data_IF_942866907996
#
_entry.id   IF_942866907996
#
_cell.length_a   1.000
_cell.length_b   1.000
_cell.length_c   1.000
_cell.angle_alpha   90.00
_cell.angle_beta   90.00
_cell.angle_gamma   90.00
#
_symmetry.space_group_name_H-M   'P 1'
#
loop_
_entity.id
_entity.type
_entity.pdbx_description
1 polymer ?
#
# COMPACT_ATOMS: atom_id res chain seq x y z
N UNK A 1 -9.74 3.68 -12.80
CA UNK A 1 -10.17 4.70 -14.30
C UNK A 1 -11.57 4.71 -14.17
N UNK A 2 -11.70 3.62 -15.45
CA UNK A 2 -12.66 3.04 -16.16
C UNK A 2 -14.31 3.28 -14.70
N UNK A 3 -14.51 2.60 -13.49
CA UNK A 3 -15.11 3.27 -12.59
C UNK A 3 -15.18 4.61 -12.13
N UNK A 4 -14.46 5.51 -12.05
CA UNK A 4 -14.50 6.42 -11.55
C UNK A 4 -15.11 7.47 -12.88
N UNK A 5 -14.49 7.21 -14.14
CA UNK A 5 -15.50 8.11 -15.04
C UNK A 5 -16.96 7.73 -15.27
N UNK A 6 -17.17 6.55 -14.84
CA UNK A 6 -18.78 6.09 -14.79
C UNK A 6 -19.45 6.70 -13.43
N UNK A 7 -18.55 7.06 -12.76
CA UNK A 7 -19.01 7.55 -11.45
C UNK A 7 -18.95 9.40 -11.88
N UNK A 8 -18.65 9.75 -12.55
CA UNK A 8 -18.77 10.82 -12.84
C UNK A 8 -20.05 11.16 -13.38
N UNK A 9 -19.72 10.33 -14.94
CA UNK A 9 -20.85 10.35 -15.62
C UNK A 9 -22.34 10.23 -15.00
N UNK A 10 -22.75 9.30 -14.35
CA UNK A 10 -23.96 9.14 -13.41
C UNK A 10 -23.94 10.31 -12.52
N UNK A 11 -23.57 11.16 -11.84
CA UNK A 11 -23.53 12.19 -11.40
C UNK A 11 -23.74 13.74 -11.83
N UNK A 12 -22.90 13.33 -13.28
CA UNK A 12 -23.00 15.07 -13.99
C UNK A 12 -24.86 14.89 -14.88
N UNK A 13 -24.89 13.40 -15.13
CA UNK A 13 -26.47 13.12 -16.03
C UNK A 13 -27.78 13.48 -14.71
N UNK A 14 -26.95 12.31 -13.53
CA UNK A 14 -28.13 13.31 -12.76
C UNK A 14 -28.61 14.50 -12.22
N UNK A 15 -27.34 14.98 -12.90
CA UNK A 15 -27.45 16.70 -12.19
C UNK A 15 -28.30 17.58 -13.50
N UNK A 16 -27.84 17.03 -14.62
CA UNK A 16 -28.73 17.62 -15.76
C UNK A 16 -30.07 17.37 -15.96
N UNK A 17 -30.57 15.90 -15.48
CA UNK A 17 -31.80 15.43 -16.04
C UNK A 17 -33.04 15.87 -14.96
N UNK A 18 -32.28 15.76 -13.87
CA UNK A 18 -33.03 16.77 -12.76
C UNK A 18 -32.83 18.44 -12.55
N UNK A 19 -32.35 19.18 -13.11
CA UNK A 19 -31.98 20.28 -13.67
C UNK A 19 -31.25 20.99 -12.04
N UNK A 20 -30.36 20.22 -11.22
CA UNK A 20 -30.03 20.29 -10.07
C UNK A 20 -28.20 20.14 -9.69
N UNK A 21 -27.93 20.79 -9.20
CA UNK A 21 -26.31 20.70 -8.65
C UNK A 21 -25.89 19.81 -7.48
N UNK A 22 -26.71 18.72 -7.87
CA UNK A 22 -26.64 18.36 -5.98
C UNK A 22 -25.60 17.05 -6.05
N UNK A 23 -25.03 16.16 -6.68
CA UNK A 23 -23.96 15.25 -6.90
C UNK A 23 -22.47 16.13 -7.13
N UNK A 24 -21.39 16.26 -6.18
CA UNK A 24 -20.47 16.35 -6.86
C UNK A 24 -19.85 15.70 -7.75
N UNK A 25 -18.99 16.36 -8.97
CA UNK A 25 -17.85 15.46 -9.73
C UNK A 25 -16.86 15.19 -8.94
N UNK A 26 -16.52 13.45 -9.21
CA UNK A 26 -15.69 13.10 -8.04
C UNK A 26 -13.91 13.26 -8.90
N UNK A 27 -12.95 13.72 -7.86
CA UNK A 27 -11.79 13.21 -8.92
C UNK A 27 -11.04 13.05 -8.35
N UNK A 28 -9.41 12.68 -9.21
CA UNK A 28 -8.72 11.06 -8.48
C UNK A 28 -7.93 11.96 -7.41
N UNK A 29 -7.87 11.63 -6.04
CA UNK A 29 -6.66 11.45 -5.32
C UNK A 29 -5.62 10.76 -5.62
N UNK A 30 -4.52 11.82 -6.30
CA UNK A 30 -2.93 11.69 -6.60
C UNK A 30 -2.28 11.97 -5.73
N UNK A 31 -2.07 10.88 -4.52
CA UNK A 31 -0.94 11.05 -3.61
C UNK A 31 0.37 11.42 -4.42
N UNK A 32 1.14 11.73 -3.54
CA UNK A 32 2.91 11.85 -3.33
C UNK A 32 3.23 10.39 -4.18
N UNK A 33 4.67 10.68 -4.19
CA UNK A 33 5.14 9.65 -5.02
C UNK A 33 5.14 8.53 -4.20
N UNK A 34 4.50 7.15 -4.22
CA UNK A 34 4.13 6.21 -3.53
C UNK A 34 5.73 5.48 -3.87
N UNK A 35 6.37 4.99 -2.70
CA UNK A 35 7.16 4.36 -3.24
C UNK A 35 6.85 3.06 -4.13
N UNK A 36 7.53 2.51 -4.62
CA UNK A 36 6.79 1.84 -5.57
C UNK A 36 7.46 0.14 -5.51
N UNK A 37 7.03 -0.92 -4.48
CA UNK A 37 7.58 -1.53 -3.80
C UNK A 37 6.98 -2.42 -4.99
N UNK A 38 8.61 -3.33 -5.47
CA UNK A 38 8.17 -4.84 -6.66
C UNK A 38 8.26 -5.65 -6.27
N UNK A 39 7.59 -7.10 -6.61
CA UNK A 39 8.17 -8.78 -5.98
C UNK A 39 9.54 -8.67 -5.91
N UNK A 40 9.49 -9.52 -4.50
CA UNK A 40 10.78 -9.80 -4.23
C UNK A 40 10.98 -11.39 -5.05
N UNK A 41 10.29 -11.54 -6.16
CA UNK A 41 10.45 -12.58 -7.09
C UNK A 41 10.62 -12.40 -8.26
N UNK A 42 10.60 -10.74 -8.84
CA UNK A 42 10.64 -10.77 -10.06
C UNK A 42 10.64 -9.16 -9.99
N UNK A 43 11.89 -8.48 -9.57
CA UNK A 43 11.84 -6.64 -9.56
C UNK A 43 11.28 -6.24 -10.65
N UNK A 44 10.50 -6.81 -12.05
CA UNK A 44 10.03 -5.90 -12.52
C UNK A 44 8.81 -6.31 -12.89
N UNK A 45 7.92 -6.35 -11.81
CA UNK A 45 6.25 -6.69 -11.50
C UNK A 45 6.32 -6.27 -10.47
N UNK A 46 5.28 -5.20 -10.39
CA UNK A 46 4.50 -4.59 -8.88
C UNK A 46 4.36 -5.41 -7.88
N UNK A 47 4.88 -5.07 -6.84
CA UNK A 47 4.03 -5.98 -5.61
C UNK A 47 2.49 -6.41 -5.89
N UNK A 48 1.96 -7.58 -5.67
CA UNK A 48 0.87 -7.71 -5.99
C UNK A 48 -0.09 -8.78 -4.82
N UNK A 49 -0.53 -8.26 -3.94
CA UNK A 49 -1.69 -9.00 -3.42
C UNK A 49 -2.57 -10.32 -3.80
N UNK A 50 -2.63 -10.60 -4.87
CA UNK A 50 -3.45 -11.66 -5.44
C UNK A 50 -2.24 -12.79 -6.61
N UNK A 51 -1.22 -12.53 -6.47
CA UNK A 51 0.04 -13.15 -7.05
C UNK A 51 0.12 -14.34 -6.35
N UNK A 52 0.40 -15.97 -6.95
CA UNK A 52 0.08 -17.23 -6.46
C UNK A 52 1.15 -17.21 -5.37
N UNK A 53 2.29 -16.59 -5.53
CA UNK A 53 3.58 -17.32 -4.81
C UNK A 53 3.50 -15.80 -3.13
N UNK A 54 3.18 -16.81 -2.52
CA UNK A 54 3.31 -15.59 -1.27
C UNK A 54 4.41 -15.18 -0.96
N UNK A 55 5.70 -15.64 -1.18
CA UNK A 55 7.40 -15.22 -1.46
C UNK A 55 7.37 -14.22 -2.39
N UNK A 56 6.58 -13.34 -2.70
CA UNK A 56 6.66 -12.53 -4.29
C UNK A 56 6.27 -11.36 -3.21
N UNK A 57 5.52 -11.32 -1.59
CA UNK A 57 5.02 -10.26 -1.25
C UNK A 57 5.38 -10.39 0.30
N UNK A 58 5.33 -9.02 1.24
CA UNK A 58 5.27 -8.88 2.71
C UNK A 58 3.99 -8.68 2.71
N UNK A 59 3.44 -9.40 3.43
CA UNK A 59 2.30 -8.95 4.38
C UNK A 59 2.65 -8.12 5.51
N UNK A 60 1.22 -7.07 5.47
CA UNK A 60 1.34 -6.42 7.27
C UNK A 60 1.03 -7.35 8.43
N UNK A 61 0.86 -8.82 7.99
CA UNK A 61 0.00 -9.84 8.58
C UNK A 61 1.49 -10.52 9.27
N UNK A 62 2.44 -10.86 8.58
CA UNK A 62 3.27 -11.15 8.50
C UNK A 62 3.87 -11.03 9.71
N UNK A 63 4.50 -12.24 10.76
CA UNK A 63 5.15 -12.47 11.45
C UNK A 63 7.18 -11.83 11.24
N UNK A 64 7.31 -12.04 12.23
CA UNK A 64 9.35 -11.30 12.34
C UNK A 64 10.27 -12.41 11.13
N UNK A 65 9.88 -14.23 11.58
CA UNK A 65 10.17 -15.23 10.81
C UNK A 65 9.75 -15.27 9.49
N UNK A 66 8.20 -15.37 9.11
CA UNK A 66 8.07 -15.31 7.62
C UNK A 66 8.66 -13.67 6.54
N UNK A 67 8.53 -12.85 7.52
CA UNK A 67 9.19 -11.29 6.97
C UNK A 67 11.22 -11.67 6.39
N UNK A 68 11.44 -12.41 7.80
CA UNK A 68 13.02 -13.00 7.54
C UNK A 68 12.90 -13.74 6.48
N UNK A 69 12.30 -15.02 6.60
CA UNK A 69 12.11 -16.02 5.30
C UNK A 69 11.78 -15.39 3.77
N UNK A 70 10.71 -14.69 3.82
CA UNK A 70 10.50 -13.91 2.36
C UNK A 70 12.15 -13.12 1.69
N UNK A 71 12.33 -12.14 2.64
CA UNK A 71 13.65 -11.15 2.24
C UNK A 71 14.77 -12.32 1.95
N UNK A 72 14.56 -13.29 2.92
CA UNK A 72 16.10 -14.26 2.34
C UNK A 72 16.09 -15.15 0.90
N UNK A 73 14.71 -15.35 0.46
CA UNK A 73 14.30 -16.18 -0.53
C UNK A 73 14.90 -14.89 -1.34
N UNK A 74 14.39 -13.35 -1.41
CA UNK A 74 13.75 -12.69 -2.51
C UNK A 74 15.25 -12.67 -3.48
N UNK A 75 15.04 -12.57 -5.15
CA UNK A 75 15.87 -12.64 -6.00
C UNK A 75 16.39 -11.56 -6.10
N UNK A 76 17.89 -11.68 -6.40
CA UNK A 76 18.60 -11.16 -6.18
C UNK A 76 19.76 -11.11 -7.72
N UNK A 77 20.41 -10.22 -8.04
CA UNK A 77 21.54 -10.09 -9.07
C UNK A 77 22.86 -10.94 -8.56
N UNK A 78 23.85 -11.22 -9.10
CA UNK A 78 24.92 -12.08 -8.15
C UNK A 78 26.28 -10.90 -8.05
N UNK A 79 26.26 -9.73 -8.37
CA UNK A 79 27.23 -8.44 -8.05
C UNK A 79 26.77 -7.68 -6.65
N UNK A 80 27.77 -7.41 -6.15
CA UNK A 80 27.47 -6.40 -4.90
C UNK A 80 26.71 -5.39 -5.28
N UNK A 81 26.24 -5.02 -4.16
CA UNK A 81 24.89 -3.36 -4.09
C UNK A 81 26.10 -2.62 -5.16
N UNK A 82 25.93 -1.21 -5.65
CA UNK A 82 26.82 -0.13 -5.73
C UNK A 82 26.21 0.64 -5.20
N UNK A 83 28.03 1.60 -5.33
CA UNK A 83 27.69 2.94 -4.43
C UNK A 83 27.04 3.82 -4.38
N UNK A 84 26.76 4.10 -5.76
CA UNK A 84 25.29 5.04 -6.88
C UNK A 84 24.34 4.62 -7.26
N UNK A 85 23.35 5.20 -7.19
CA UNK A 85 21.79 5.32 -7.87
C UNK A 85 22.04 4.67 -9.30
N UNK A 86 22.84 5.00 -9.78
CA UNK A 86 23.07 5.04 -11.48
C UNK A 86 23.59 3.31 -11.91
N UNK A 87 24.28 3.07 -10.46
CA UNK A 87 24.58 1.88 -10.04
C UNK A 87 23.40 0.67 -10.30
N UNK A 88 22.07 1.34 -10.18
CA UNK A 88 21.12 0.53 -10.07
C UNK A 88 20.31 0.06 -11.40
N UNK A 89 20.80 0.96 -12.24
CA UNK A 89 20.33 0.97 -13.69
C UNK A 89 20.22 -0.11 -14.64
N UNK A 90 19.17 -0.94 -14.29
CA UNK A 90 19.32 -2.12 -15.48
C UNK A 90 19.33 -3.30 -13.95
N UNK A 91 19.51 -3.16 -13.37
CA UNK A 91 19.38 -4.49 -12.09
C UNK A 91 17.75 -3.66 -11.25
N UNK A 92 16.99 -4.77 -11.11
CA UNK A 92 15.94 -4.31 -10.83
C UNK A 92 15.48 -5.08 -9.55
N UNK A 93 16.17 -6.30 -9.49
CA UNK A 93 16.09 -6.42 -7.75
C UNK A 93 16.83 -6.09 -6.65
N UNK A 94 18.34 -5.46 -7.32
CA UNK A 94 19.05 -4.52 -6.09
C UNK A 94 17.92 -3.47 -5.83
N UNK A 95 17.48 -2.74 -7.06
CA UNK A 95 16.52 -1.54 -7.27
C UNK A 95 15.76 -1.93 -5.58
N UNK A 96 14.74 -2.81 -5.98
CA UNK A 96 13.61 -3.01 -5.43
C UNK A 96 14.04 -3.50 -3.44
N UNK A 97 14.84 -4.05 -3.60
CA UNK A 97 15.54 -4.01 -2.18
C UNK A 97 15.85 -2.82 -1.47
N UNK A 98 16.95 -2.52 -2.06
CA UNK A 98 17.25 -1.19 -1.59
C UNK A 98 16.34 -0.12 -1.48
N UNK A 99 15.36 0.24 -2.15
CA UNK A 99 13.93 1.17 -2.11
C UNK A 99 13.16 0.88 -1.21
N UNK A 100 13.02 -0.60 -1.18
CA UNK A 100 11.88 -1.53 0.38
C UNK A 100 12.71 -0.90 1.39
N UNK A 101 14.13 -1.02 2.04
CA UNK A 101 15.29 -0.52 2.95
C UNK A 101 14.91 0.76 3.14
N UNK A 102 15.58 2.09 2.17
CA UNK A 102 14.99 3.48 2.29
C UNK A 102 13.34 3.57 2.70
N UNK A 103 12.74 2.71 2.22
CA UNK A 103 11.47 3.36 2.53
C UNK A 103 11.22 3.10 4.38
N UNK A 104 11.57 1.76 4.52
CA UNK A 104 11.67 1.40 5.92
C UNK A 104 12.22 2.55 6.82
N UNK A 105 13.30 2.69 6.47
CA UNK A 105 14.45 3.58 6.82
C UNK A 105 13.94 5.06 7.27
N UNK A 106 12.81 5.88 6.06
CA UNK A 106 12.79 7.13 5.96
C UNK A 106 13.77 7.88 5.23
N UNK A 107 14.90 6.87 4.40
CA UNK A 107 15.69 7.93 3.80
C UNK A 107 15.63 7.74 2.40
N UNK A 108 16.69 8.74 1.63
CA UNK A 108 16.51 8.49 0.50
C UNK A 108 17.50 7.38 -0.30
N UNK A 109 17.49 6.42 -1.07
CA UNK A 109 18.04 5.68 -2.16
C UNK A 109 19.96 5.83 -1.77
N UNK A 110 20.19 7.44 -1.95
CA UNK A 110 21.14 7.53 -2.26
C UNK A 110 21.93 7.43 -0.97
N UNK A 111 21.20 7.80 0.38
CA UNK A 111 21.91 7.88 1.43
C UNK A 111 22.25 6.03 1.85
N UNK A 112 21.10 5.49 1.61
CA UNK A 112 21.26 3.69 2.27
C UNK A 112 22.39 3.53 1.03
N UNK A 113 22.61 4.08 -0.14
CA UNK A 113 23.84 2.90 -0.97
C UNK A 113 24.83 3.81 0.28
N UNK A 114 25.49 4.68 0.18
CA UNK A 114 26.48 5.13 1.19
C UNK A 114 26.45 4.39 1.88
N UNK A 115 25.69 3.55 2.57
CA UNK A 115 25.86 3.07 4.08
C UNK A 115 26.11 1.67 3.75
N UNK A 116 25.44 1.10 2.76
CA UNK A 116 25.19 0.03 2.02
C UNK A 116 25.94 -0.43 0.53
N UNK A 117 26.31 0.67 0.10
CA UNK A 117 27.34 -0.21 -1.04
C UNK A 117 28.07 -0.87 -1.08
N UNK A 118 28.82 -1.75 -2.09
CA UNK A 118 29.75 -2.25 -1.54
C UNK A 118 29.91 -3.70 -1.45
N UNK A 119 28.07 -3.85 0.12
CA UNK A 119 28.03 -4.85 0.28
C UNK A 119 27.34 -5.90 -0.40
N UNK A 120 27.95 -7.14 -0.26
CA UNK A 120 27.09 -8.58 -0.94
C UNK A 120 25.92 -8.60 -0.17
N UNK A 121 25.02 -9.11 -1.60
CA UNK A 121 23.78 -9.82 -0.74
C UNK A 121 23.46 -10.25 0.70
N UNK A 122 24.44 -11.56 0.57
CA UNK A 122 24.24 -12.28 1.59
C UNK A 122 24.60 -11.25 3.27
N UNK A 123 24.77 -9.64 3.26
CA UNK A 123 25.54 -9.26 3.73
C UNK A 123 24.22 -8.57 4.07
N UNK A 124 23.68 -7.71 3.05
CA UNK A 124 22.47 -6.85 3.09
C UNK A 124 20.96 -7.11 3.84
N UNK A 125 20.73 -8.21 3.16
CA UNK A 125 19.68 -9.01 2.82
C UNK A 125 19.52 -8.86 5.04
N UNK A 126 20.37 -9.58 5.70
CA UNK A 126 20.27 -9.57 7.36
C UNK A 126 19.59 -7.91 7.44
N UNK A 127 20.82 -7.48 7.29
CA UNK A 127 20.21 -5.75 7.49
C UNK A 127 18.91 -5.22 7.17
N UNK A 128 18.12 -5.49 6.08
CA UNK A 128 17.00 -5.36 5.32
C UNK A 128 16.01 -5.98 6.57
N UNK A 129 16.22 -7.33 6.57
CA UNK A 129 15.21 -8.14 7.89
C UNK A 129 15.09 -7.56 9.32
N UNK A 130 15.91 -7.29 9.48
CA UNK A 130 16.42 -6.49 11.04
C UNK A 130 15.57 -5.35 10.64
N UNK A 131 15.68 -4.53 9.86
CA UNK A 131 14.69 -3.38 9.41
C UNK A 131 13.14 -3.66 9.35
N UNK A 132 13.36 -4.56 8.42
CA UNK A 132 12.08 -4.72 7.90
C UNK A 132 11.07 -4.92 9.39
N UNK A 133 11.21 -6.47 10.47
CA UNK A 133 11.13 -6.96 11.45
C UNK A 133 10.63 -5.82 12.50
N UNK A 134 11.27 -4.31 12.47
CA UNK A 134 11.52 -3.55 13.67
C UNK A 134 10.25 -2.52 12.89
N UNK A 135 10.15 -2.23 11.92
CA UNK A 135 8.96 -1.49 11.76
C UNK A 135 8.09 -2.09 11.43
N UNK A 136 8.00 -3.40 10.86
CA UNK A 136 6.55 -4.24 10.66
C UNK A 136 6.02 -4.93 11.94
N UNK A 137 6.80 -5.49 12.55
CA UNK A 137 6.24 -6.57 14.03
C UNK A 137 5.56 -5.53 14.85
N UNK A 138 5.76 -3.98 15.08
CA UNK A 138 4.51 -3.22 16.04
C UNK A 138 3.40 -3.36 15.63
N UNK A 139 3.53 -3.25 13.95
CA UNK A 139 2.01 -2.94 13.63
C UNK A 139 1.15 -4.56 13.13
N UNK A 140 2.03 -5.56 13.19
CA UNK A 140 1.71 -6.99 13.18
C UNK A 140 0.76 -7.76 14.45
N UNK A 141 1.88 -6.94 15.60
CA UNK A 141 1.49 -7.23 16.58
C UNK A 141 0.03 -6.09 17.08
N UNK A 142 -0.33 -5.01 17.31
CA UNK A 142 -1.04 -4.48 17.12
C UNK A 142 -2.58 -5.29 16.30
N UNK A 143 -1.96 -5.47 15.19
CA UNK A 143 -3.49 -6.15 13.90
C UNK A 143 -3.85 -7.50 14.58
N UNK A 144 -2.84 -8.19 15.66
CA UNK A 144 -3.40 -9.54 16.01
C UNK A 144 -4.47 -9.03 17.40
N UNK A 145 -3.58 -7.78 18.41
CA UNK A 145 -4.43 -7.78 19.55
C UNK A 145 -5.84 -7.26 19.01
N UNK A 146 -6.11 -6.67 17.86
CA UNK A 146 -7.53 -5.99 17.41
C UNK A 146 -7.97 -6.84 16.67
N UNK A 147 -7.55 -8.27 16.34
CA UNK A 147 -8.33 -9.15 15.92
C UNK A 147 -8.77 -10.28 17.01
N UNK A 148 -7.55 -10.76 18.09
CA UNK A 148 -7.77 -11.10 19.41
C UNK A 148 -9.33 -10.37 19.79
N UNK A 149 -9.13 -9.12 19.77
CA UNK A 149 -10.60 -8.31 20.39
C UNK A 149 -12.16 -7.99 19.54
N UNK A 150 -12.98 -8.94 19.54
CA UNK A 150 -14.05 -8.69 18.74
C UNK A 150 -14.70 -7.75 19.18
N UNK A 151 -14.75 -7.33 19.91
CA UNK A 151 -15.57 -6.52 21.06
C UNK A 151 -15.44 -4.68 20.84
N UNK A 152 -13.93 -4.74 20.36
CA UNK A 152 -13.16 -3.19 20.19
C UNK A 152 -13.67 -3.08 18.59
N UNK A 153 -13.22 -4.27 17.64
CA UNK A 153 -13.78 -4.09 16.45
C UNK A 153 -15.51 -3.92 16.21
N UNK A 154 -15.88 -4.34 16.75
CA UNK A 154 -17.75 -4.26 16.66
C UNK A 154 -17.49 -2.62 17.29
N UNK A 155 -17.81 -2.23 18.29
CA UNK A 155 -17.49 -1.09 18.50
C UNK A 155 -16.81 -0.07 17.62
N UNK A 156 -16.19 -0.24 17.05
CA UNK A 156 -15.32 0.65 16.26
C UNK A 156 -15.90 1.05 14.89
N UNK A 157 -16.56 0.04 14.23
CA UNK A 157 -17.56 -0.15 13.28
C UNK A 157 -18.97 0.17 13.55
N UNK A 158 -19.65 -0.06 14.44
CA UNK A 158 -20.93 0.22 14.86
C UNK A 158 -20.60 1.72 14.26
N UNK A 159 -19.86 2.55 15.78
CA UNK A 159 -19.30 4.43 15.72
C UNK A 159 -19.16 4.88 14.16
N UNK A 160 -18.35 3.96 13.46
CA UNK A 160 -18.33 4.11 12.20
C UNK A 160 -19.24 4.12 10.86
N UNK A 161 -20.38 3.13 11.37
CA UNK A 161 -21.80 2.90 10.18
C UNK A 161 -22.73 4.21 10.91
N UNK A 162 -22.75 4.62 12.56
CA UNK A 162 -23.12 5.71 12.49
C UNK A 162 -23.21 7.05 11.53
N UNK A 163 -21.57 7.49 11.89
CA UNK A 163 -21.23 8.49 11.42
C UNK A 163 -21.09 8.09 10.15
N UNK A 164 -21.18 7.46 9.00
CA UNK A 164 -21.44 7.30 7.52
C UNK A 164 -22.52 7.20 7.41
N UNK A 165 -23.64 6.78 8.37
CA UNK A 165 -25.23 6.93 8.00
C UNK A 165 -25.74 8.34 8.27
N UNK A 166 -25.47 8.99 9.12
CA UNK A 166 -25.61 10.63 9.55
C UNK A 166 -25.25 11.15 8.06
N UNK A 167 -24.06 11.24 7.63
CA UNK A 167 -23.59 11.83 6.16
C UNK A 167 -24.79 11.10 4.94
N UNK A 168 -24.70 9.67 4.53
CA UNK A 168 -25.34 9.65 3.44
C UNK A 168 -26.93 9.13 3.92
N UNK A 169 -27.68 9.24 4.85
CA UNK A 169 -28.82 8.92 4.70
C UNK A 169 -29.35 10.51 4.82
N UNK A 170 -29.21 11.94 4.64
CA UNK A 170 -29.86 12.88 4.24
C UNK A 170 -29.55 13.31 2.61
N UNK A 171 -28.31 12.34 1.99
CA UNK A 171 -28.12 12.87 0.79
C UNK A 171 -29.23 11.88 -0.16
N UNK A 172 -29.69 10.41 0.76
CA UNK A 172 -30.31 9.50 0.38
C UNK A 172 -31.74 9.99 0.16
N UNK A 173 -32.41 11.07 0.94
CA UNK A 173 -33.46 11.65 1.49
C UNK A 173 -33.58 12.55 -0.07
N UNK A 174 -32.86 13.48 0.33
CA UNK A 174 -32.83 14.01 -0.96
C UNK A 174 -32.55 13.75 -2.31
N UNK A 175 -32.20 12.86 -2.44
CA UNK A 175 -32.05 11.89 -3.97
C UNK A 175 -33.38 11.70 -4.37
N UNK A 176 -34.23 11.05 -3.43
CA UNK A 176 -35.57 10.37 -3.23
C UNK A 176 -36.43 11.65 -3.82
N UNK A 177 -36.30 12.62 -2.89
CA UNK A 177 -36.73 14.11 -3.18
C UNK A 177 -37.16 14.41 -4.41
N UNK A 178 -35.46 14.78 -4.99
CA UNK A 178 -35.39 14.95 -6.46
C UNK A 178 -35.87 14.29 -7.36
N UNK A 179 -35.68 12.64 -7.62
CA UNK A 179 -36.36 11.83 -8.19
C UNK A 179 -38.18 11.64 -8.04
N UNK A 180 -38.83 12.46 -7.38
CA UNK A 180 -40.44 11.94 -6.54
C UNK A 180 -40.49 10.96 -6.33
N UNK A 181 -39.85 10.24 -5.23
CA UNK A 181 -39.91 9.30 -4.14
C UNK A 181 -40.07 9.65 -3.23
N UNK A 182 -41.17 8.96 -2.45
CA UNK A 182 -41.46 9.23 -0.86
C UNK A 182 -40.49 8.22 0.21
#
# INVERSE_FOLDING_TARGET
KQHLELTRDIATKFNHDFGQDFFPITEPVIGGPAARVMSLRDGSKKMSKSDPSDLSRINMADDADTIAQKIRKAKTDPEALPSEEAGLEGRAEARNLVAIYAALADESVEKVLTEVGGKQFSEFKPMLVERAVEKLSPISAEMRRLLDDKSEIDRVLEGGADRARAIAAPILKRTYEIVGLK
#
